data_IF_815466479685
#
_entry.id   IF_815466479685
#
_cell.length_a   1.000
_cell.length_b   1.000
_cell.length_c   1.000
_cell.angle_alpha   90.00
_cell.angle_beta   90.00
_cell.angle_gamma   90.00
#
_symmetry.space_group_name_H-M   'P 1'
#
loop_
_entity.id
_entity.type
_entity.pdbx_description
1 polymer ?
#
# COMPACT_ATOMS: atom_id res chain seq x y z
N UNK A 1 9.92 -11.80 21.30
CA UNK A 1 10.76 -10.95 19.74
C UNK A 1 10.55 -11.01 18.81
N UNK A 2 10.45 -12.18 18.01
CA UNK A 2 10.14 -12.31 16.57
C UNK A 2 8.09 -12.09 16.03
N UNK A 3 7.46 -11.84 17.12
CA UNK A 3 5.87 -11.97 17.09
C UNK A 3 5.58 -11.13 15.72
N UNK A 4 6.21 -9.53 16.06
CA UNK A 4 5.57 -9.33 14.96
C UNK A 4 6.21 -9.54 13.62
N UNK A 5 7.28 -9.68 12.94
CA UNK A 5 7.19 -10.22 11.80
C UNK A 5 6.95 -11.36 11.53
N UNK A 6 6.73 -12.33 12.10
CA UNK A 6 5.89 -13.60 11.74
C UNK A 6 4.33 -13.24 11.86
N UNK A 7 4.12 -12.77 12.52
CA UNK A 7 2.24 -12.02 11.95
C UNK A 7 2.31 -11.49 11.02
N UNK A 8 3.37 -10.09 10.50
CA UNK A 8 3.47 -9.51 9.18
C UNK A 8 3.27 -11.03 8.07
N UNK A 9 4.10 -11.69 8.04
CA UNK A 9 4.05 -12.79 7.28
C UNK A 9 2.61 -13.23 6.85
N UNK A 10 2.52 -14.06 8.38
CA UNK A 10 1.06 -14.83 7.90
C UNK A 10 -0.55 -13.76 7.71
N UNK A 11 -0.28 -12.60 8.06
CA UNK A 11 -1.63 -11.35 7.92
C UNK A 11 -1.27 -11.05 6.23
N UNK A 12 -0.43 -10.79 5.86
CA UNK A 12 0.60 -10.32 4.17
C UNK A 12 -0.17 -11.50 3.30
N UNK A 13 0.36 -13.11 3.71
CA UNK A 13 0.08 -14.02 2.63
C UNK A 13 -1.33 -14.67 2.98
N UNK A 14 -2.25 -14.04 3.69
CA UNK A 14 -3.93 -14.17 3.86
C UNK A 14 -4.46 -12.74 2.95
N UNK A 15 -4.26 -11.83 3.34
CA UNK A 15 -4.36 -10.92 2.64
C UNK A 15 -4.25 -10.10 1.13
N UNK A 16 -3.14 -10.94 0.46
CA UNK A 16 -2.88 -11.09 -0.79
C UNK A 16 -3.21 -12.12 -1.39
N UNK A 17 -4.46 -12.97 -1.06
CA UNK A 17 -5.16 -13.62 -1.51
C UNK A 17 -5.72 -12.97 -2.88
N UNK A 18 -6.27 -13.73 -3.48
CA UNK A 18 -7.64 -13.46 -4.79
C UNK A 18 -8.66 -13.52 -4.32
N UNK A 19 -9.69 -13.95 -3.15
CA UNK A 19 -11.02 -13.57 -2.77
C UNK A 19 -10.50 -12.38 -1.78
N UNK A 20 -9.50 -11.86 -0.79
CA UNK A 20 -9.67 -11.28 -0.29
C UNK A 20 -9.62 -9.55 -1.00
N UNK A 21 -8.51 -9.39 -2.22
CA UNK A 21 -8.53 -8.84 -3.45
C UNK A 21 -9.52 -8.58 -4.09
N UNK A 22 -10.30 -9.90 -4.43
CA UNK A 22 -11.66 -9.14 -5.33
C UNK A 22 -12.62 -8.45 -4.20
N UNK A 23 -12.67 -9.05 -3.30
CA UNK A 23 -13.23 -7.98 -2.41
C UNK A 23 -13.52 -6.91 -2.40
N UNK A 24 -11.94 -6.77 -2.11
CA UNK A 24 -11.79 -4.87 -2.20
C UNK A 24 -11.92 -4.23 -3.43
N UNK A 25 -11.66 -4.91 -4.94
CA UNK A 25 -11.87 -4.63 -5.97
C UNK A 25 -13.13 -4.23 -6.23
N UNK A 26 -14.11 -5.06 -5.46
CA UNK A 26 -15.80 -5.17 -5.93
C UNK A 26 -16.42 -3.89 -4.93
N UNK A 27 -15.99 -3.26 -3.49
CA UNK A 27 -15.99 -2.07 -3.12
C UNK A 27 -15.76 -0.81 -3.80
N UNK A 28 -14.11 -0.97 -4.60
CA UNK A 28 -13.96 0.35 -5.20
C UNK A 28 -14.66 0.50 -6.10
N UNK A 29 -15.21 -0.66 -7.05
CA UNK A 29 -16.06 -0.37 -8.25
C UNK A 29 -17.81 -0.22 -8.23
N UNK A 30 -17.95 -0.45 -6.76
CA UNK A 30 -19.84 0.22 -5.72
C UNK A 30 -19.17 1.07 -6.04
N UNK A 31 -18.10 2.32 -5.37
CA UNK A 31 -17.98 3.24 -4.71
C UNK A 31 -17.48 4.26 -6.50
N UNK A 32 -16.90 3.92 -7.45
CA UNK A 32 -16.54 4.29 -8.83
C UNK A 32 -18.03 4.45 -9.65
N UNK A 33 -19.21 3.53 -9.03
CA UNK A 33 -20.47 3.42 -9.54
C UNK A 33 -21.51 4.66 -9.23
N UNK A 34 -21.05 5.07 -8.25
CA UNK A 34 -22.00 6.44 -7.62
C UNK A 34 -21.22 7.57 -8.68
N UNK A 35 -19.96 7.30 -9.12
CA UNK A 35 -19.60 8.15 -10.26
C UNK A 35 -19.73 8.22 -11.39
N UNK A 36 -21.15 7.41 -12.05
CA UNK A 36 -21.15 6.98 -13.22
C UNK A 36 -20.02 6.45 -14.07
N UNK A 37 -19.13 5.73 -12.99
CA UNK A 37 -18.01 4.83 -14.05
C UNK A 37 -17.32 5.30 -14.86
N UNK A 38 -17.68 6.95 -14.99
CA UNK A 38 -16.49 7.70 -15.70
C UNK A 38 -15.08 7.50 -15.56
N UNK A 39 -14.01 7.88 -15.92
CA UNK A 39 -12.46 7.57 -15.50
C UNK A 39 -11.89 8.23 -14.44
N UNK A 40 -12.54 9.60 -14.44
CA UNK A 40 -12.51 11.15 -13.53
C UNK A 40 -12.82 9.68 -12.19
N UNK A 41 -13.70 9.30 -12.26
CA UNK A 41 -14.61 8.34 -10.79
C UNK A 41 -14.04 7.36 -10.16
N UNK A 42 -13.40 6.17 -11.03
CA UNK A 42 -12.54 5.37 -11.23
C UNK A 42 -10.94 6.32 -10.76
N UNK A 43 -10.85 6.61 -11.26
CA UNK A 43 -9.29 7.10 -10.14
C UNK A 43 -9.35 8.01 -9.08
N UNK A 44 -10.26 8.71 -8.91
CA UNK A 44 -10.83 9.57 -7.53
C UNK A 44 -11.31 8.18 -6.36
N UNK A 45 -12.07 7.65 -6.85
CA UNK A 45 -12.30 6.15 -5.61
C UNK A 45 -10.92 5.37 -5.77
N UNK A 46 -10.04 4.77 -6.68
CA UNK A 46 -9.04 4.47 -6.40
C UNK A 46 -8.01 4.76 -5.39
N UNK A 47 -7.46 6.09 -5.46
CA UNK A 47 -6.98 6.98 -4.87
C UNK A 47 -7.46 7.20 -3.30
N UNK A 48 -8.61 7.31 -3.33
CA UNK A 48 -9.01 7.44 -1.88
C UNK A 48 -9.55 6.01 -1.40
N UNK A 49 -9.90 5.18 -1.73
CA UNK A 49 -10.86 4.23 -0.74
C UNK A 49 -9.62 2.65 -1.11
N UNK A 50 -8.80 2.98 -1.87
CA UNK A 50 -7.58 1.46 -1.93
C UNK A 50 -6.63 2.06 -0.69
N UNK A 51 -6.06 3.26 -0.72
CA UNK A 51 -5.31 3.37 0.27
C UNK A 51 -6.27 3.33 1.92
N UNK A 52 -7.21 3.48 1.57
CA UNK A 52 -7.67 3.44 3.32
C UNK A 52 -8.14 2.32 3.76
N UNK A 53 -8.33 0.90 2.41
CA UNK A 53 -8.87 -0.69 2.97
C UNK A 53 -7.49 -0.78 3.01
N UNK A 54 -6.47 -0.95 2.53
CA UNK A 54 -4.83 -0.87 3.31
C UNK A 54 -4.90 -0.89 4.61
N UNK A 55 -5.84 0.06 5.63
CA UNK A 55 -5.77 0.00 7.17
C UNK A 55 -6.49 -1.63 7.39
N UNK A 56 -7.59 -2.14 6.73
CA UNK A 56 -7.85 -3.94 6.91
C UNK A 56 -7.40 -4.61 6.21
N UNK A 57 -6.71 -4.62 4.63
CA UNK A 57 -6.25 -5.52 4.69
C UNK A 57 -4.68 -5.39 4.74
N UNK A 58 -3.82 -4.90 4.11
CA UNK A 58 -2.49 -4.20 4.53
C UNK A 58 -1.86 -2.97 3.01
N UNK A 59 -0.54 -2.26 3.66
CA UNK A 59 -0.06 -1.71 2.56
C UNK A 59 -0.26 -2.40 0.88
N UNK A 60 0.60 -3.13 0.98
CA UNK A 60 1.40 -4.05 0.00
C UNK A 60 0.56 -4.62 -0.96
N UNK A 61 -0.96 -4.69 0.01
CA UNK A 61 -2.60 -5.69 -0.88
C UNK A 61 -2.75 -4.57 -1.50
N UNK A 62 -3.46 -3.54 -1.26
CA UNK A 62 -3.70 -2.03 -1.50
C UNK A 62 -3.23 -1.12 -2.27
N UNK A 63 -1.75 -1.02 -2.15
CA UNK A 63 -0.56 -0.37 -3.48
C UNK A 63 -1.03 -1.57 -4.71
N UNK A 64 -0.89 -2.95 -4.78
CA UNK A 64 -1.06 -3.78 -5.70
C UNK A 64 -2.12 -3.53 -6.30
N UNK A 65 -2.91 -3.71 -5.95
CA UNK A 65 -4.91 -3.28 -6.21
C UNK A 65 -5.01 -2.19 -6.94
N UNK A 66 -4.58 -1.17 -6.26
CA UNK A 66 -4.47 0.12 -6.80
C UNK A 66 -3.85 0.74 -7.86
N UNK A 67 -2.43 0.09 -7.99
CA UNK A 67 -1.66 0.30 -9.30
C UNK A 67 -2.48 -0.72 -10.11
N UNK A 68 -2.83 -1.95 -10.20
CA UNK A 68 -3.81 -2.23 -11.15
C UNK A 68 -4.77 -2.00 -11.26
N UNK A 69 -5.72 -1.63 -10.54
CA UNK A 69 -6.69 -0.72 -11.14
C UNK A 69 -6.39 0.31 -11.73
N UNK A 70 -5.70 1.46 -11.57
CA UNK A 70 -4.94 2.41 -11.80
C UNK A 70 -4.36 2.24 -13.60
N UNK A 71 -3.82 0.84 -13.93
CA UNK A 71 -3.11 0.37 -15.16
C UNK A 71 -4.38 0.38 -15.98
N UNK A 72 -5.40 0.00 -15.65
CA UNK A 72 -6.17 -0.69 -16.31
C UNK A 72 -7.89 0.32 -16.63
N UNK A 73 -7.75 1.46 -15.42
CA UNK A 73 -8.59 2.58 -15.99
C UNK A 73 -8.31 3.93 -15.81
N UNK A 74 -7.05 4.21 -15.81
CA UNK A 74 -6.57 5.81 -15.79
C UNK A 74 -5.65 5.61 -17.13
N UNK A 75 -3.82 4.79 -17.16
CA UNK A 75 -2.95 4.72 -17.67
C UNK A 75 -2.92 4.17 -18.69
N UNK A 76 -3.97 3.07 -18.94
CA UNK A 76 -4.22 2.67 -20.76
C UNK A 76 -4.55 3.84 -21.65
N UNK A 77 -4.97 4.92 -21.00
CA UNK A 77 -5.72 6.41 -21.73
C UNK A 77 -4.55 6.86 -22.23
N UNK A 78 -3.48 6.90 -21.87
CA UNK A 78 -2.11 7.66 -21.68
C UNK A 78 -2.36 8.98 -21.39
N UNK A 79 -2.10 9.03 -19.81
CA UNK A 79 -1.95 10.18 -19.71
C UNK A 79 -0.77 11.18 -19.70
N UNK A 80 -1.15 12.41 -19.53
CA UNK A 80 0.62 12.83 -20.01
C UNK A 80 1.06 13.08 -18.60
N UNK A 81 2.40 13.17 -19.30
CA UNK A 81 4.04 13.00 -18.49
C UNK A 81 3.58 13.19 -16.93
N UNK A 82 3.14 14.65 -16.64
CA UNK A 82 2.65 15.24 -15.85
C UNK A 82 1.92 14.67 -14.86
N UNK A 83 0.57 14.55 -15.42
CA UNK A 83 -0.11 13.55 -15.00
C UNK A 83 -0.29 12.33 -14.68
N UNK A 84 0.47 11.61 -14.82
CA UNK A 84 0.94 10.11 -14.65
C UNK A 84 2.16 10.61 -13.19
N UNK A 85 2.72 11.21 -13.72
CA UNK A 85 3.64 11.21 -12.03
C UNK A 85 3.28 11.70 -11.28
N UNK A 86 1.74 12.51 -10.99
CA UNK A 86 1.25 12.84 -10.24
C UNK A 86 0.47 11.47 -9.52
N UNK A 87 -0.05 11.51 -10.18
CA UNK A 87 -1.16 10.21 -9.92
C UNK A 87 0.05 9.18 -9.27
N UNK A 88 1.30 8.56 -10.13
CA UNK A 88 1.89 7.61 -8.98
C UNK A 88 2.61 7.96 -7.40
N UNK A 89 2.40 9.54 -7.19
CA UNK A 89 3.12 10.20 -6.23
C UNK A 89 1.81 10.37 -5.28
N UNK A 90 0.73 10.55 -6.18
CA UNK A 90 -0.37 10.96 -4.80
C UNK A 90 -0.51 9.61 -4.22
N UNK A 91 -0.56 8.11 -5.03
CA UNK A 91 -0.59 6.50 -4.86
C UNK A 91 0.01 6.54 -3.72
N UNK A 92 1.27 6.98 -4.00
CA UNK A 92 2.73 6.27 -2.76
C UNK A 92 2.29 6.80 -1.67
N UNK A 93 2.12 8.29 -1.39
CA UNK A 93 1.34 8.81 0.00
C UNK A 93 0.73 8.48 0.12
N UNK A 94 -0.67 8.10 -0.65
CA UNK A 94 -1.98 8.18 -0.08
C UNK A 94 -1.68 6.86 0.82
N UNK A 95 -1.18 5.50 0.22
CA UNK A 95 -1.09 4.23 0.41
C UNK A 95 -0.23 3.97 1.89
N UNK A 96 1.43 5.18 2.16
CA UNK A 96 1.64 4.88 3.39
C UNK A 96 1.01 5.37 4.51
N UNK A 97 -0.04 6.75 4.39
CA UNK A 97 -0.43 7.05 5.53
C UNK A 97 -1.88 6.52 5.63
N UNK A 98 -2.58 5.70 4.59
CA UNK A 98 -3.80 4.95 4.71
C UNK A 98 -3.93 3.92 5.09
N UNK A 99 -2.68 3.09 5.89
CA UNK A 99 -2.65 2.09 7.04
C UNK A 99 -3.05 2.55 8.38
N UNK A 100 -2.88 4.36 8.55
CA UNK A 100 -3.25 4.49 10.09
C UNK A 100 -4.10 4.11 10.90
N UNK A 101 -5.67 3.68 9.87
CA UNK A 101 -6.92 3.72 10.73
C UNK A 101 -7.05 2.09 11.99
N UNK A 102 -5.74 1.59 11.95
CA UNK A 102 -5.24 0.39 12.79
C UNK A 102 -4.31 -0.11 12.97
N UNK A 103 -4.13 -0.98 13.81
CA UNK A 103 -2.14 -0.79 14.66
C UNK A 103 -1.52 -1.87 14.08
N UNK A 104 -2.31 -2.99 12.97
CA UNK A 104 -1.62 -3.84 12.58
C UNK A 104 -1.79 -4.00 10.82
N UNK A 105 -2.01 -2.85 10.34
CA UNK A 105 -1.66 -2.97 8.69
C UNK A 105 -0.94 -2.51 8.35
N UNK A 106 -0.13 -1.46 8.98
CA UNK A 106 1.31 -0.79 8.27
C UNK A 106 2.30 -1.05 9.41
N UNK A 107 3.29 -1.61 8.59
CA UNK A 107 4.55 -1.86 9.44
C UNK A 107 4.89 -0.65 10.01
N UNK A 108 5.15 0.40 9.93
CA UNK A 108 5.61 1.78 11.01
C UNK A 108 4.68 1.86 12.15
N UNK A 109 3.64 1.76 12.15
CA UNK A 109 2.40 1.40 13.04
C UNK A 109 2.42 0.39 14.21
N UNK A 110 2.44 -1.17 13.44
CA UNK A 110 2.78 -2.09 13.96
C UNK A 110 4.46 -2.10 14.97
N UNK A 111 5.05 -2.03 14.42
CA UNK A 111 7.07 -1.65 15.07
C UNK A 111 6.46 -0.63 16.60
N UNK A 112 5.58 -0.17 16.56
CA UNK A 112 5.42 1.34 17.59
C UNK A 112 4.34 0.71 18.83
N UNK A 113 3.37 0.42 18.19
CA UNK A 113 2.13 -0.24 18.79
C UNK A 113 2.28 -0.74 19.95
N UNK A 114 2.63 -2.11 19.54
CA UNK A 114 3.39 -3.02 21.10
C UNK A 114 4.13 -1.95 22.14
N UNK A 115 5.10 -1.16 21.61
CA UNK A 115 5.96 -0.98 22.46
C UNK A 115 5.40 0.43 23.33
N UNK A 116 4.29 1.11 22.67
CA UNK A 116 3.61 2.10 23.26
C UNK A 116 2.47 2.18 23.69
N UNK A 117 1.92 0.53 23.76
CA UNK A 117 0.53 0.55 23.79
C UNK A 117 -0.33 1.26 23.31
N UNK A 118 -0.25 1.36 21.96
CA UNK A 118 -1.48 1.73 20.90
C UNK A 118 -2.72 0.83 20.49
N UNK A 119 -3.74 1.15 20.80
CA UNK A 119 -4.98 0.30 20.52
C UNK A 119 -5.41 0.27 18.82
N UNK A 120 -6.38 0.10 18.72
CA UNK A 120 -6.79 0.23 17.23
C UNK A 120 -7.43 1.87 17.15
N UNK A 121 -7.94 1.43 18.65
CA UNK A 121 -8.98 3.07 18.60
C UNK A 121 -8.11 4.41 18.81
N UNK A 122 -6.83 3.92 19.38
CA UNK A 122 -6.28 4.97 19.35
C UNK A 122 -5.42 5.78 18.21
N UNK A 123 -4.86 5.01 17.17
CA UNK A 123 -4.76 5.13 16.02
C UNK A 123 -6.13 5.81 15.18
N UNK A 124 -7.18 5.15 15.35
CA UNK A 124 -7.99 5.55 14.62
C UNK A 124 -8.63 6.78 14.68
N UNK A 125 -8.19 7.46 16.53
CA UNK A 125 -8.97 8.97 16.45
C UNK A 125 -7.62 9.48 16.91
N UNK A 126 -6.00 9.07 16.66
CA UNK A 126 -5.65 10.40 16.31
C UNK A 126 -4.78 10.50 15.26
N UNK A 127 -4.33 9.00 14.55
CA UNK A 127 -4.15 9.44 12.80
C UNK A 127 -4.84 8.98 11.87
N UNK A 128 -6.31 8.06 12.00
CA UNK A 128 -6.81 7.67 11.04
C UNK A 128 -7.80 8.60 10.62
N UNK A 129 -8.40 9.67 10.93
CA UNK A 129 -9.10 10.35 10.30
C UNK A 129 -8.62 11.71 9.96
N UNK A 130 -7.78 11.89 9.93
CA UNK A 130 -6.58 12.89 9.70
C UNK A 130 -6.33 12.17 8.56
N UNK A 131 -5.25 11.05 8.75
CA UNK A 131 -5.03 10.31 7.36
C UNK A 131 -6.47 10.65 6.11
N UNK A 132 -7.20 10.46 6.97
CA UNK A 132 -8.63 10.04 5.87
C UNK A 132 -8.54 11.46 5.10
N UNK A 133 -8.57 12.36 5.89
CA UNK A 133 -9.02 14.07 5.73
C UNK A 133 -7.97 14.28 4.79
N UNK A 134 -6.64 14.35 4.94
CA UNK A 134 -5.93 14.35 4.07
C UNK A 134 -5.65 13.93 2.59
N UNK A 135 -5.67 12.58 2.95
CA UNK A 135 -5.93 11.68 1.60
C UNK A 135 -7.23 12.44 0.63
N UNK A 136 -8.48 12.62 1.10
CA UNK A 136 -9.27 13.15 0.57
C UNK A 136 -8.96 14.95 0.12
N UNK A 137 -8.22 15.40 0.55
CA UNK A 137 -7.82 17.20 0.11
C UNK A 137 -7.00 16.75 -1.02
N UNK A 138 -6.14 16.24 -0.45
CA UNK A 138 -4.99 15.56 -2.08
C UNK A 138 -5.74 15.41 -3.05
N UNK A 139 -6.43 14.13 -3.06
CA UNK A 139 -7.35 13.87 -4.06
C UNK A 139 -8.32 15.08 -4.61
N UNK A 140 -8.58 16.27 -3.73
CA UNK A 140 -9.96 16.74 -4.04
C UNK A 140 -8.88 17.83 -5.41
N UNK A 141 -7.78 18.36 -4.82
CA UNK A 141 -7.37 19.21 -5.18
C UNK A 141 -6.59 19.25 -6.52
N UNK A 142 -5.71 17.61 -6.52
CA UNK A 142 -5.39 17.19 -7.90
C UNK A 142 -6.54 16.77 -8.93
N UNK A 143 -7.74 16.11 -8.47
CA UNK A 143 -8.56 16.50 -9.41
C UNK A 143 -9.12 17.69 -10.05
N UNK A 144 -9.03 19.15 -9.34
CA UNK A 144 -8.83 19.99 -9.77
C UNK A 144 -7.89 20.73 -10.59
N UNK A 145 -7.14 20.20 -10.50
CA UNK A 145 -5.91 21.03 -11.13
C UNK A 145 -5.94 20.10 -12.78
N UNK A 146 -6.06 18.64 -12.37
CA UNK A 146 -6.02 17.75 -13.46
C UNK A 146 -7.73 17.74 -13.87
N UNK A 147 -9.03 18.22 -13.91
CA UNK A 147 -10.06 17.90 -14.28
C UNK A 147 -10.36 18.41 -15.93
N UNK A 148 -9.46 19.44 -16.63
CA UNK A 148 -9.56 19.61 -18.02
C UNK A 148 -8.96 18.51 -18.71
N UNK A 149 -7.97 17.90 -18.49
CA UNK A 149 -7.31 16.69 -18.59
C UNK A 149 -8.04 15.48 -19.07
N UNK A 150 -9.04 15.10 -17.94
CA UNK A 150 -9.86 13.97 -17.77
C UNK A 150 -11.11 14.45 -19.49
N UNK A 151 -11.38 15.30 -19.07
CA UNK A 151 -12.07 15.29 -20.81
C UNK A 151 -11.39 15.18 -22.07
N UNK A 152 -10.06 15.22 -22.31
CA UNK A 152 -8.98 15.31 -23.53
C UNK A 152 -8.93 13.68 -23.07
N UNK A 153 -9.03 12.95 -22.00
CA UNK A 153 -8.84 11.41 -22.05
C UNK A 153 -9.72 10.57 -23.02
N UNK A 154 -9.44 10.26 -24.00
CA UNK A 154 -10.42 8.99 -24.89
C UNK A 154 -10.54 10.21 -26.43
N UNK A 155 -10.45 11.19 -26.32
CA UNK A 155 -10.74 11.54 -27.77
C UNK A 155 -9.61 11.56 -29.22
N UNK A 156 -8.44 11.33 -28.29
CA UNK A 156 -7.92 10.77 -29.36
C UNK A 156 -7.04 9.41 -29.32
N UNK A 157 -7.99 8.32 -28.99
CA UNK A 157 -8.32 7.00 -29.33
C UNK A 157 -9.07 6.44 -30.63
N UNK A 158 -8.89 7.93 -31.43
CA UNK A 158 -9.99 7.52 -32.81
C UNK A 158 -8.83 8.23 -34.06
N UNK A 159 -7.55 8.49 -33.56
CA UNK A 159 -6.65 8.82 -34.96
C UNK A 159 -5.21 8.45 -34.84
N UNK A 160 -5.29 7.86 -33.64
CA UNK A 160 -3.68 6.94 -33.81
C UNK A 160 -4.00 6.12 -33.34
N UNK A 161 -4.84 5.06 -33.54
CA UNK A 161 -5.42 3.67 -32.99
C UNK A 161 -4.35 2.88 -34.51
N UNK A 162 -3.98 3.34 -35.45
CA UNK A 162 -3.85 2.35 -36.49
C UNK A 162 -2.31 2.53 -37.33
N UNK A 163 -1.96 3.12 -36.45
CA UNK A 163 -0.35 3.24 -37.53
C UNK A 163 0.59 3.31 -36.77
N UNK A 164 1.09 3.45 -35.86
CA UNK A 164 2.24 3.45 -34.89
C UNK A 164 2.69 2.70 -33.33
N UNK A 165 1.74 1.82 -33.64
CA UNK A 165 2.20 1.13 -31.58
C UNK A 165 1.84 -0.42 -32.43
N UNK A 166 3.18 -1.06 -32.48
CA UNK A 166 3.41 -2.74 -32.36
C UNK A 166 3.39 -2.92 -30.90
N UNK A 167 1.37 -2.93 -30.43
CA UNK A 167 1.82 -3.99 -29.17
C UNK A 167 2.12 -5.16 -29.72
N UNK A 168 2.93 -6.02 -28.79
CA UNK A 168 2.73 -7.28 -29.12
C UNK A 168 1.55 -7.83 -29.18
N UNK A 169 1.18 -8.54 -30.15
CA UNK A 169 -0.02 -9.20 -29.87
C UNK A 169 0.02 -10.36 -28.95
N UNK A 170 -0.51 -10.05 -27.96
CA UNK A 170 -0.57 -11.05 -26.96
C UNK A 170 -1.45 -12.02 -27.40
N UNK A 171 0.08 -12.46 -27.75
CA UNK A 171 -0.27 -14.42 -28.74
C UNK A 171 -0.88 -15.16 -27.58
N UNK A 172 -2.66 -15.24 -28.14
CA UNK A 172 -3.64 -15.93 -26.96
C UNK A 172 -3.22 -17.43 -27.33
N UNK A 173 -1.95 -17.90 -27.03
CA UNK A 173 -1.22 -19.36 -27.37
C UNK A 173 -2.80 -20.32 -26.55
N UNK A 174 -2.84 -21.43 -26.91
CA UNK A 174 -4.22 -22.22 -26.65
C UNK A 174 -3.47 -23.20 -25.40
N UNK A 175 -4.28 -23.49 -24.58
CA UNK A 175 -3.83 -23.87 -23.10
C UNK A 175 -3.10 -24.73 -23.44
N UNK A 176 -2.57 -25.74 -24.25
CA UNK A 176 -2.00 -27.24 -24.72
C UNK A 176 -0.56 -26.43 -25.58
N UNK A 177 -0.55 -25.55 -25.80
CA UNK A 177 0.88 -24.39 -26.27
C UNK A 177 2.16 -23.72 -25.20
N UNK A 178 1.20 -23.32 -23.92
CA UNK A 178 1.61 -22.48 -22.75
C UNK A 178 2.53 -23.48 -22.31
N UNK A 179 3.64 -22.80 -21.56
CA UNK A 179 4.20 -23.10 -21.19
C UNK A 179 3.89 -23.11 -19.46
N UNK A 180 4.40 -24.30 -18.33
CA UNK A 180 4.10 -24.14 -17.41
C UNK A 180 3.80 -22.73 -16.72
N UNK A 181 5.26 -22.23 -16.63
CA UNK A 181 4.88 -21.23 -16.15
C UNK A 181 3.69 -19.72 -17.13
N UNK A 182 3.48 -19.45 -18.19
CA UNK A 182 2.63 -18.83 -18.96
C UNK A 182 1.17 -19.01 -18.61
N UNK A 183 1.00 -20.73 -18.36
CA UNK A 183 -0.14 -21.25 -18.06
C UNK A 183 -0.74 -20.45 -16.51
N UNK A 184 0.41 -20.86 -15.45
CA UNK A 184 0.47 -20.18 -14.15
C UNK A 184 -0.23 -18.56 -14.01
N UNK A 185 0.54 -18.01 -14.68
CA UNK A 185 0.18 -16.77 -15.35
C UNK A 185 -1.27 -15.99 -15.56
N UNK A 186 -1.87 -16.56 -16.94
CA UNK A 186 -3.03 -16.95 -17.22
C UNK A 186 -4.33 -17.48 -16.17
N UNK A 187 -3.76 -18.12 -15.62
CA UNK A 187 -4.42 -18.92 -14.36
C UNK A 187 -4.52 -17.89 -13.15
N UNK A 188 -3.49 -17.08 -12.79
CA UNK A 188 -3.47 -15.98 -12.30
C UNK A 188 -4.18 -14.86 -12.18
N UNK A 189 -3.93 -14.99 -13.59
CA UNK A 189 -4.92 -13.48 -13.77
C UNK A 189 -6.77 -13.60 -14.71
N UNK A 190 -7.04 -14.95 -13.94
CA UNK A 190 -8.88 -15.36 -15.01
C UNK A 190 -9.36 -14.04 -14.09
N UNK A 191 -10.49 -14.11 -14.38
CA UNK A 191 -11.80 -13.74 -14.03
C UNK A 191 -12.79 -14.11 -13.55
N UNK A 192 -13.03 -15.92 -13.22
CA UNK A 192 -13.46 -16.42 -13.05
C UNK A 192 -14.39 -16.35 -11.51
N UNK A 193 -15.64 -16.55 -11.48
CA UNK A 193 -16.12 -15.99 -9.98
C UNK A 193 -15.66 -16.97 -9.07
N UNK A 194 -15.61 -16.07 -8.06
CA UNK A 194 -15.35 -17.15 -6.78
C UNK A 194 -16.59 -17.25 -5.95
N UNK A 195 -16.40 -18.73 -5.43
CA UNK A 195 -18.01 -18.51 -4.82
C UNK A 195 -18.05 -18.10 -3.47
N UNK A 196 -18.97 -17.75 -2.99
CA UNK A 196 -19.38 -16.53 -1.77
C UNK A 196 -18.38 -16.93 -0.57
N UNK A 197 -18.57 -18.33 -0.32
CA UNK A 197 -18.07 -19.12 1.00
C UNK A 197 -16.70 -18.92 1.18
N UNK A 198 -16.18 -19.21 0.04
CA UNK A 198 -14.96 -19.24 0.12
C UNK A 198 -14.32 -18.05 0.23
N UNK A 199 -14.81 -17.14 0.06
CA UNK A 199 -14.58 -15.28 0.34
C UNK A 199 -14.76 -15.31 1.86
N UNK A 200 -16.08 -15.64 2.01
CA UNK A 200 -16.02 -15.74 3.67
C UNK A 200 -15.20 -15.64 4.38
N UNK A 201 -14.51 -17.82 4.19
CA UNK A 201 -13.50 -17.98 5.22
C UNK A 201 -12.14 -17.73 5.09
N UNK A 202 -11.92 -16.95 3.85
CA UNK A 202 -10.81 -16.00 3.89
C UNK A 202 -10.92 -15.15 4.58
N UNK A 203 -11.92 -14.11 4.94
CA UNK A 203 -12.01 -12.93 5.67
C UNK A 203 -12.51 -13.59 7.03
N UNK A 204 -12.81 -14.61 7.44
CA UNK A 204 -12.50 -15.60 8.93
C UNK A 204 -11.12 -15.69 9.21
N UNK A 205 -10.33 -16.13 8.06
CA UNK A 205 -8.98 -16.35 8.59
C UNK A 205 -8.31 -15.26 8.89
N UNK A 206 -8.40 -14.41 7.99
CA UNK A 206 -8.18 -12.57 8.46
C UNK A 206 -8.23 -11.88 9.37
N UNK A 207 -9.35 -12.17 10.09
CA UNK A 207 -10.05 -11.52 11.27
C UNK A 207 -9.67 -12.43 12.62
N UNK A 208 -9.79 -13.78 11.98
CA UNK A 208 -8.58 -14.63 12.97
C UNK A 208 -7.68 -14.27 13.69
N UNK A 209 -6.68 -13.94 12.27
CA UNK A 209 -5.07 -13.95 12.73
C UNK A 209 -5.23 -12.62 13.50
N UNK A 210 -5.45 -11.50 12.95
CA UNK A 210 -5.99 -10.15 13.55
C UNK A 210 -6.53 -10.17 15.07
N UNK A 211 -7.00 -10.87 15.16
CA UNK A 211 -7.76 -11.59 16.93
C UNK A 211 -6.77 -12.09 17.72
N UNK A 212 -5.80 -12.83 16.87
CA UNK A 212 -4.75 -14.16 17.27
C UNK A 212 -3.32 -13.09 17.48
N UNK A 213 -3.42 -11.93 17.15
CA UNK A 213 -2.06 -11.58 16.62
C UNK A 213 -0.88 -11.67 17.84
N UNK A 214 -1.23 -11.57 18.93
CA UNK A 214 -0.29 -11.54 20.44
C UNK A 214 0.04 -13.27 20.49
N UNK A 215 -0.58 -13.90 19.68
CA UNK A 215 -0.54 -15.45 20.21
C UNK A 215 0.15 -16.63 19.01
N UNK A 216 1.32 -16.66 18.54
CA UNK A 216 1.54 -17.29 17.57
C UNK A 216 1.36 -18.51 17.62
N UNK A 217 0.89 -19.14 18.58
CA UNK A 217 0.70 -20.78 18.93
C UNK A 217 -0.13 -20.89 18.05
N UNK A 218 -1.43 -19.80 17.86
CA UNK A 218 -2.76 -19.70 17.20
C UNK A 218 -3.00 -19.44 15.93
N UNK A 219 -2.37 -18.37 15.64
CA UNK A 219 -2.04 -18.07 14.64
C UNK A 219 -1.22 -18.41 13.38
N UNK A 220 0.38 -18.93 13.56
CA UNK A 220 1.10 -20.05 12.87
C UNK A 220 0.27 -21.25 12.40
N UNK A 221 -0.32 -21.78 13.04
CA UNK A 221 -1.35 -23.35 12.71
C UNK A 221 -2.36 -22.94 12.09
N UNK A 222 -3.22 -21.93 12.39
CA UNK A 222 -4.04 -21.07 11.50
C UNK A 222 -3.83 -20.56 10.08
N UNK A 223 -2.47 -20.09 9.70
CA UNK A 223 -2.12 -20.00 8.63
C UNK A 223 -2.21 -21.93 8.01
N UNK A 224 -1.32 -22.49 8.89
CA UNK A 224 -0.64 -23.86 8.25
C UNK A 224 -2.31 -24.74 7.71
N UNK A 225 -3.64 -24.47 8.65
CA UNK A 225 -4.75 -24.74 8.46
C UNK A 225 -5.77 -24.58 7.21
N UNK A 226 -5.67 -22.93 6.93
CA UNK A 226 -5.50 -21.98 6.12
C UNK A 226 -4.84 -22.45 4.29
N UNK A 227 -3.44 -22.96 4.55
CA UNK A 227 -3.19 -23.35 3.33
C UNK A 227 -3.66 -24.56 2.84
N UNK A 228 -3.81 -25.53 3.91
CA UNK A 228 -5.09 -26.63 3.75
C UNK A 228 -5.85 -26.59 2.91
N UNK A 229 -6.89 -25.59 3.81
CA UNK A 229 -7.75 -24.91 3.29
C UNK A 229 -7.95 -24.20 1.33
N UNK A 230 -6.79 -24.02 1.35
CA UNK A 230 -6.47 -23.14 -0.01
C UNK A 230 -6.39 -24.20 -1.17
N UNK A 231 -5.64 -25.77 -0.63
CA UNK A 231 -5.46 -27.16 -1.67
C UNK A 231 -6.47 -27.69 -1.53
N UNK A 232 -7.34 -27.58 -0.72
CA UNK A 232 -8.81 -28.25 -1.09
C UNK A 232 -9.96 -27.60 -1.98
N UNK A 233 -9.39 -25.95 -2.03
CA UNK A 233 -10.52 -25.00 -3.08
C UNK A 233 -9.39 -24.59 -4.00
N UNK A 234 -8.20 -25.14 -4.65
CA UNK A 234 -7.19 -24.40 -5.41
C UNK A 234 -7.82 -24.65 -6.73
N UNK A 235 -9.21 -25.51 -7.24
CA UNK A 235 -9.74 -24.91 -8.03
C UNK A 235 -10.61 -24.13 -8.48
N UNK A 236 -11.09 -23.35 -7.31
CA UNK A 236 -11.62 -21.48 -6.91
C UNK A 236 -10.86 -20.42 -6.87
N UNK A 237 -9.59 -20.92 -6.75
CA UNK A 237 -8.48 -19.74 -6.45
C UNK A 237 -7.02 -20.24 -6.69
N UNK A 238 -6.34 -18.87 -6.45
CA UNK A 238 -5.15 -19.02 -7.15
C UNK A 238 -3.94 -19.46 -5.74
N UNK A 239 -2.75 -19.69 -5.80
CA UNK A 239 -2.27 -20.42 -5.28
C UNK A 239 -1.38 -18.70 -3.88
N UNK A 240 -1.37 -19.15 -3.08
CA UNK A 240 -0.55 -18.13 -2.02
C UNK A 240 0.65 -17.80 -2.28
N UNK A 241 1.15 -16.50 -2.66
CA UNK A 241 2.03 -16.07 -3.09
C UNK A 241 2.89 -15.85 -1.46
N UNK A 242 4.28 -16.39 -0.80
CA UNK A 242 4.94 -16.72 0.41
C UNK A 242 6.10 -15.82 -0.07
N UNK A 243 6.31 -15.47 -1.23
CA UNK A 243 7.56 -14.82 -1.02
C UNK A 243 7.94 -13.17 -0.73
N UNK A 244 6.72 -12.25 -0.71
CA UNK A 244 6.62 -10.85 -0.84
C UNK A 244 6.64 -11.36 0.73
N UNK A 245 5.26 -11.62 1.62
CA UNK A 245 5.12 -11.88 2.79
C UNK A 245 6.75 -12.18 3.31
N UNK A 246 7.43 -13.60 3.21
CA UNK A 246 8.18 -14.07 3.63
C UNK A 246 9.43 -12.80 3.79
N UNK A 247 9.91 -12.48 2.78
CA UNK A 247 10.83 -11.18 2.77
C UNK A 247 10.64 -10.01 3.64
N UNK A 248 9.75 -9.47 3.69
CA UNK A 248 8.64 -8.30 4.68
C UNK A 248 9.19 -8.97 6.11
N UNK A 249 8.94 -10.16 6.89
CA UNK A 249 9.07 -10.42 8.10
C UNK A 249 10.82 -10.29 7.76
N UNK A 250 11.53 -11.01 6.99
CA UNK A 250 12.80 -10.95 7.39
C UNK A 250 13.30 -9.47 7.12
N UNK A 251 13.07 -8.53 6.85
CA UNK A 251 13.24 -7.06 6.87
C UNK A 251 12.82 -7.05 8.58
N UNK A 252 11.78 -7.36 8.60
CA UNK A 252 10.92 -7.12 10.07
C UNK A 252 12.40 -7.55 10.66
N UNK A 253 12.66 -8.56 11.37
CA UNK A 253 13.38 -9.57 11.82
C UNK A 253 14.81 -9.01 11.59
N UNK A 254 15.58 -8.68 11.13
CA UNK A 254 16.75 -8.02 10.61
C UNK A 254 16.92 -6.54 11.32
N UNK A 255 15.41 -5.78 11.37
CA UNK A 255 15.46 -4.78 11.74
C UNK A 255 15.22 -4.89 13.87
N UNK A 256 14.49 -5.75 14.29
CA UNK A 256 14.82 -6.27 15.77
C UNK A 256 15.77 -6.75 15.83
N UNK A 257 17.18 -7.24 15.03
CA UNK A 257 18.53 -7.83 15.53
C UNK A 257 19.38 -6.59 15.33
N UNK A 258 19.43 -5.75 14.14
CA UNK A 258 20.45 -5.32 13.66
C UNK A 258 19.79 -3.62 14.25
N UNK A 259 18.79 -3.58 14.08
CA UNK A 259 18.16 -1.80 14.78
C UNK A 259 18.63 -1.66 15.98
N UNK A 260 18.67 -2.37 17.03
CA UNK A 260 19.15 -1.88 18.35
C UNK A 260 20.83 -1.19 18.16
N UNK A 261 21.75 -1.85 17.21
CA UNK A 261 23.08 -1.28 16.68
C UNK A 261 22.65 0.26 16.16
N UNK A 262 21.64 0.93 16.13
CA UNK A 262 21.37 1.89 15.11
C UNK A 262 21.42 3.23 15.65
N UNK A 263 20.96 2.72 17.32
CA UNK A 263 20.23 3.67 18.40
C UNK A 263 21.47 5.04 18.60
N UNK A 264 22.92 4.68 18.31
CA UNK A 264 23.75 5.55 18.84
C UNK A 264 23.29 6.95 17.64
N UNK A 265 23.22 6.99 16.47
CA UNK A 265 22.81 8.11 15.95
C UNK A 265 21.72 9.14 15.86
N UNK A 266 20.21 7.63 15.54
CA UNK A 266 19.06 8.42 15.79
C UNK A 266 18.82 9.00 17.25
N UNK A 267 19.06 8.28 18.42
CA UNK A 267 18.44 8.63 19.49
C UNK A 267 18.96 9.96 19.86
N UNK A 268 20.28 10.56 19.87
CA UNK A 268 20.49 12.19 19.63
C UNK A 268 19.47 12.64 18.86
N UNK A 269 19.16 12.52 17.70
CA UNK A 269 18.59 13.42 16.42
C UNK A 269 16.80 13.52 17.01
N UNK A 270 16.71 12.16 17.52
CA UNK A 270 15.24 12.01 17.54
C UNK A 270 14.97 12.89 18.93
N UNK A 271 15.56 12.39 20.11
CA UNK A 271 15.26 13.49 21.39
C UNK A 271 16.18 14.51 21.45
N UNK A 272 16.83 15.24 20.20
CA UNK A 272 17.17 16.43 21.01
C UNK A 272 16.03 17.55 20.39
N UNK A 273 15.20 17.32 19.43
CA UNK A 273 14.44 17.53 18.55
C UNK A 273 13.09 18.16 19.28
N UNK A 274 12.56 19.27 19.27
CA UNK A 274 10.61 19.55 19.42
C UNK A 274 9.98 18.76 18.26
N UNK A 275 8.82 19.32 18.74
CA UNK A 275 7.70 18.06 17.46
C UNK A 275 8.03 18.79 16.13
N UNK A 276 7.24 19.86 16.14
CA UNK A 276 7.41 20.21 14.30
C UNK A 276 8.89 20.09 13.69
N UNK A 277 10.13 20.29 14.39
CA UNK A 277 11.40 19.80 14.09
C UNK A 277 11.47 18.60 13.88
N UNK A 278 11.00 17.25 14.49
CA UNK A 278 11.00 15.81 14.78
C UNK A 278 10.42 15.33 13.95
N UNK A 279 9.20 16.02 13.40
CA UNK A 279 8.26 15.42 12.07
C UNK A 279 9.10 15.55 10.83
N UNK A 280 9.22 16.75 10.57
CA UNK A 280 10.09 16.89 9.17
C UNK A 280 11.78 16.11 9.44
N UNK A 281 12.03 16.01 10.16
CA UNK A 281 13.15 15.23 10.45
C UNK A 281 12.73 13.69 10.01
N UNK A 282 12.14 13.61 10.98
CA UNK A 282 11.77 11.77 10.16
C UNK A 282 10.78 11.21 8.83
N UNK A 283 10.15 12.66 8.15
CA UNK A 283 9.65 12.46 6.45
C UNK A 283 10.88 12.60 5.83
N UNK A 284 11.97 13.14 6.25
CA UNK A 284 13.26 13.26 6.21
C UNK A 284 13.68 12.30 5.65
N UNK A 285 14.07 12.04 6.82
CA UNK A 285 14.77 10.33 6.73
C UNK A 285 14.31 8.88 6.20
N UNK A 286 13.15 9.01 6.54
CA UNK A 286 11.93 7.76 5.92
C UNK A 286 11.85 8.36 3.97
N UNK A 287 12.49 9.37 3.73
CA UNK A 287 12.37 9.51 2.28
C UNK A 287 13.58 8.42 1.67
N UNK A 288 14.94 8.41 2.47
CA UNK A 288 15.92 7.17 2.13
C UNK A 288 16.02 6.35 3.33
N UNK A 289 15.42 5.67 3.92
CA UNK A 289 15.14 4.49 4.85
C UNK A 289 13.76 4.39 4.86
N UNK A 290 13.65 3.05 5.28
CA UNK A 290 12.30 2.43 5.12
C UNK A 290 11.51 3.21 6.40
N UNK A 291 10.20 3.40 6.31
CA UNK A 291 9.19 4.16 7.74
C UNK A 291 9.28 3.24 8.77
N UNK A 292 9.45 1.86 8.59
CA UNK A 292 9.31 0.95 9.86
C UNK A 292 11.02 1.21 10.60
N UNK A 293 11.86 1.28 10.16
CA UNK A 293 13.10 1.40 10.67
C UNK A 293 12.95 2.66 11.24
N UNK A 294 12.30 3.61 10.78
CA UNK A 294 12.54 5.12 11.39
C UNK A 294 11.26 5.08 12.71
N UNK A 295 10.39 4.51 12.53
CA UNK A 295 9.45 4.02 14.07
C UNK A 295 10.30 2.97 15.06
N UNK A 296 10.82 2.30 14.53
CA UNK A 296 11.37 1.09 15.07
C UNK A 296 12.32 1.84 16.24
N UNK A 297 13.46 2.54 15.18
CA UNK A 297 14.89 3.12 15.89
C UNK A 297 13.65 4.31 16.82
N UNK A 298 12.77 5.13 16.68
CA UNK A 298 12.10 5.72 17.94
C UNK A 298 11.77 5.12 19.37
N UNK A 299 11.39 3.79 19.47
CA UNK A 299 10.90 2.99 20.20
C UNK A 299 12.25 2.70 21.25
N UNK A 300 14.04 2.68 20.90
CA UNK A 300 14.84 2.26 21.55
C UNK A 300 15.25 3.93 22.07
N UNK A 301 14.77 5.16 21.87
CA UNK A 301 14.71 7.10 22.86
C UNK A 301 14.14 6.40 24.15
N UNK A 302 14.99 6.35 25.05
CA UNK A 302 14.58 6.30 26.44
C UNK A 302 13.86 7.72 26.68
N UNK A 303 12.38 7.23 27.67
CA UNK A 303 11.87 8.48 27.84
C UNK A 303 11.23 9.55 26.52
N UNK A 304 10.82 8.79 25.58
CA UNK A 304 10.67 9.77 24.36
C UNK A 304 8.58 10.22 24.99
N UNK A 305 9.01 12.06 24.89
CA UNK A 305 7.55 12.69 24.88
C UNK A 305 6.67 11.90 24.03
N UNK A 306 5.22 12.31 24.89
CA UNK A 306 3.69 11.43 23.68
C UNK A 306 3.68 12.27 22.93
N UNK A 307 3.86 13.38 22.60
CA UNK A 307 3.91 14.49 21.23
C UNK A 307 4.71 14.17 20.23
N UNK A 308 5.96 13.74 21.08
CA UNK A 308 7.45 13.29 19.94
C UNK A 308 7.05 11.73 19.36
N UNK A 309 6.24 11.14 20.26
CA UNK A 309 6.02 9.72 20.12
C UNK A 309 5.45 9.94 18.68
N UNK A 310 4.14 10.95 18.66
CA UNK A 310 3.29 10.96 17.59
C UNK A 310 3.69 11.94 16.54
N UNK A 311 4.62 12.90 16.19
CA UNK A 311 5.44 13.54 15.73
C UNK A 311 6.48 12.60 14.79
N UNK A 312 6.97 11.27 15.20
CA UNK A 312 8.24 11.20 14.60
C UNK A 312 7.34 9.49 14.00
N UNK A 313 6.25 9.08 14.30
CA UNK A 313 4.95 8.17 13.86
C UNK A 313 4.51 8.48 12.62
N UNK A 314 3.49 10.47 12.77
CA UNK A 314 3.07 11.12 11.52
C UNK A 314 4.22 11.49 10.54
N UNK A 315 5.59 11.76 10.95
CA UNK A 315 6.52 12.13 9.73
C UNK A 315 7.08 10.84 8.91
N UNK A 316 7.48 9.58 9.84
CA UNK A 316 7.23 8.06 9.21
C UNK A 316 5.99 7.95 8.13
N UNK A 317 4.85 7.90 8.26
CA UNK A 317 4.14 7.86 7.93
C UNK A 317 4.10 8.34 6.46
N UNK A 318 4.25 9.82 6.57
CA UNK A 318 3.84 11.10 5.75
C UNK A 318 5.28 10.61 4.66
N UNK A 319 6.35 10.94 5.16
CA UNK A 319 7.73 10.42 4.66
C UNK A 319 7.65 9.70 3.54
N UNK A 320 6.52 8.12 4.05
CA UNK A 320 6.80 6.60 3.51
C UNK A 320 6.23 6.90 1.81
N UNK A 321 5.82 7.81 1.18
CA UNK A 321 5.40 8.00 -0.03
C UNK A 321 6.49 8.52 -1.27
N UNK A 322 7.53 9.25 -0.64
CA UNK A 322 8.15 10.58 -0.82
C UNK A 322 9.18 9.82 -2.34
N UNK A 323 9.93 8.40 -2.17
CA UNK A 323 10.73 7.91 -2.82
C UNK A 323 10.28 6.46 -3.38
N UNK A 324 10.35 5.48 -3.61
CA UNK A 324 10.06 4.52 -4.11
C UNK A 324 10.61 3.75 -3.01
N UNK A 325 11.85 3.83 -2.20
CA UNK A 325 12.76 2.74 -1.31
C UNK A 325 12.34 3.42 -0.20
N UNK A 326 11.37 4.19 -0.06
CA UNK A 326 10.85 4.82 1.59
C UNK A 326 9.94 3.60 2.21
N UNK A 327 9.16 2.73 1.31
CA UNK A 327 8.17 2.23 2.16
C UNK A 327 8.17 0.64 1.23
N UNK A 328 7.69 -0.65 1.80
CA UNK A 328 7.91 -1.84 0.92
C UNK A 328 6.74 -1.95 -0.14
N UNK A 329 5.87 -1.33 0.19
CA UNK A 329 4.59 -1.42 -1.26
C UNK A 329 5.20 -0.69 -2.42
N UNK A 330 5.83 0.28 -1.90
CA UNK A 330 6.35 1.06 -3.59
C UNK A 330 7.08 0.80 -4.74
N UNK A 331 7.93 -0.06 -4.12
CA UNK A 331 8.79 -1.21 -5.69
C UNK A 331 7.50 -1.97 -6.32
N UNK A 332 6.36 -2.49 -5.64
CA UNK A 332 5.17 -2.81 -6.15
C UNK A 332 4.29 -2.54 -7.27
N UNK A 333 3.92 -1.10 -6.44
CA UNK A 333 3.44 0.09 -7.45
C UNK A 333 4.07 0.68 -8.20
N UNK A 334 5.41 0.55 -8.17
CA UNK A 334 6.22 1.08 -9.49
C UNK A 334 6.65 0.10 -10.72
N UNK A 335 6.46 -1.35 -10.31
CA UNK A 335 6.84 -2.35 -11.06
C UNK A 335 5.59 -2.65 -12.00
N UNK A 336 4.10 -2.35 -11.33
CA UNK A 336 2.92 -2.52 -12.30
C UNK A 336 3.23 -1.11 -13.53
N UNK A 337 3.01 -0.03 -12.79
CA UNK A 337 2.85 1.18 -13.62
C UNK A 337 4.29 1.76 -14.19
N UNK A 338 4.95 0.93 -14.06
CA UNK A 338 6.18 1.45 -14.75
C UNK A 338 6.28 1.49 -16.13
N UNK A 339 5.88 0.36 -16.80
CA UNK A 339 5.53 0.21 -18.13
C UNK A 339 4.99 1.22 -18.58
N UNK A 340 3.95 1.97 -18.24
CA UNK A 340 3.43 3.45 -18.90
C UNK A 340 3.99 4.31 -18.62
N UNK A 341 5.63 4.22 -18.20
CA UNK A 341 6.47 5.50 -18.48
C UNK A 341 7.32 5.32 -19.26
N UNK A 342 7.95 5.94 -20.66
CA UNK A 342 8.89 5.43 -21.58
C UNK A 342 10.24 5.10 -21.54
N UNK A 343 10.93 5.86 -20.09
CA UNK A 343 11.70 5.46 -19.78
C UNK A 343 11.72 4.89 -18.17
N UNK A 344 10.74 4.27 -17.61
CA UNK A 344 10.55 3.86 -16.56
C UNK A 344 10.58 5.37 -15.98
N UNK A 345 9.74 5.03 -14.50
CA UNK A 345 9.70 6.19 -13.22
C UNK A 345 11.09 6.60 -13.07
N UNK A 346 11.09 7.92 -13.27
CA UNK A 346 12.15 9.10 -13.05
C UNK A 346 11.46 8.69 -11.69
N UNK A 347 13.34 8.84 -10.38
CA UNK A 347 13.05 8.72 -9.25
C UNK A 347 12.68 10.35 -8.82
N UNK A 348 13.41 11.42 -9.40
CA UNK A 348 13.65 13.06 -8.94
C UNK A 348 11.99 13.65 -9.44
N UNK A 349 11.78 13.11 -10.58
CA UNK A 349 10.15 13.32 -11.11
C UNK A 349 9.20 12.73 -9.79
N UNK A 350 9.04 11.67 -9.39
CA UNK A 350 8.44 11.29 -8.41
C UNK A 350 8.56 11.72 -7.39
N UNK A 351 9.59 12.00 -6.97
CA UNK A 351 10.00 12.57 -5.90
C UNK A 351 9.00 14.27 -5.92
N UNK A 352 9.23 14.93 -6.68
CA UNK A 352 8.81 16.39 -7.22
C UNK A 352 7.26 15.76 -7.16
N UNK A 353 6.95 14.76 -7.79
CA UNK A 353 5.10 14.65 -7.41
C UNK A 353 4.62 14.20 -6.26
N UNK A 354 5.53 13.77 -5.50
CA UNK A 354 4.98 13.19 -3.90
C UNK A 354 5.19 14.45 -3.41
N UNK A 355 5.52 15.52 -3.09
CA UNK A 355 6.21 16.58 -1.84
C UNK A 355 4.92 17.09 -1.78
N UNK A 356 3.72 17.50 -2.73
CA UNK A 356 2.53 18.07 -2.53
C UNK A 356 1.81 17.28 -1.63
N UNK A 357 1.42 15.93 -1.85
CA UNK A 357 0.46 15.32 -1.12
C UNK A 357 1.07 15.13 0.34
N UNK A 358 2.68 15.46 0.68
CA UNK A 358 3.43 15.17 1.68
C UNK A 358 3.27 16.32 2.16
N UNK A 359 3.42 16.96 1.74
CA UNK A 359 3.24 18.47 2.95
C UNK A 359 1.57 18.92 2.98
N UNK A 360 0.63 18.24 2.38
CA UNK A 360 -0.54 18.67 2.77
C UNK A 360 -0.92 17.57 3.96
N UNK A 361 -0.82 16.37 4.03
CA UNK A 361 -0.74 15.42 4.82
C UNK A 361 -0.23 15.85 6.23
N UNK A 362 1.52 16.19 5.66
CA UNK A 362 1.85 17.11 7.02
C UNK A 362 1.17 18.01 7.63
N UNK A 363 0.71 18.75 7.24
CA UNK A 363 -0.02 19.69 7.68
C UNK A 363 -1.03 19.24 8.55
N UNK A 364 -1.83 18.39 7.96
CA UNK A 364 -3.39 17.61 8.46
C UNK A 364 -2.61 16.88 9.77
N UNK A 365 -1.59 16.06 10.24
CA UNK A 365 -1.29 16.03 11.11
C UNK A 365 -0.86 16.65 12.16
N UNK A 366 -0.11 17.75 11.80
CA UNK A 366 0.26 18.73 12.83
C UNK A 366 -0.29 19.70 13.17
N UNK A 367 -1.88 20.32 12.25
CA UNK A 367 -2.92 20.97 12.50
C UNK A 367 -4.14 20.54 13.16
N UNK A 368 -4.29 19.59 12.75
CA UNK A 368 -5.72 18.54 13.37
C UNK A 368 -5.28 17.76 14.55
#
# INVERSE_FOLDING_TARGET
VFIEPMFVVVIMAIASTRPVVKVSEQLLGLAAGLGGHSKAAWWFSILLIAPLLGSFITEPAAMTIAALLLANQFYKHRPSSGFAYATIGLLFVNVSVGGTLTHFAAPPVLMVATTWDWSMGFMAANFGWKAALGILISNVLYFIVFRGQFAKMGKDEVKEASEEFHTPEVQKLKPGQMSHDEFEAMWAERETTIPWWVTLVHLCFLAWTVYTAHYPALFIPGLLFFLGFMSLTATHQNKVELKGPIMVGFFLGGLIIHGGLQAWWIAPVLGSLAEVPLMLTATILTAFNDNAAITYLATLVPNLAEASKYAVVAGAVTGGGLTVIANAPNPAGQSILGRFFEHGVNPLKLLIAALVPTIIMGLCFMIL
#
